data_IF_331328634782
#
_entry.id   IF_331328634782
#
_cell.length_a   1.000
_cell.length_b   1.000
_cell.length_c   1.000
_cell.angle_alpha   90.00
_cell.angle_beta   90.00
_cell.angle_gamma   90.00
#
_symmetry.space_group_name_H-M   'P 1'
#
loop_
_entity.id
_entity.type
_entity.pdbx_description
1 polymer ?
#
# COMPACT_ATOMS: atom_id res chain seq x y z
N UNK A 1 30.67 -12.92 -10.33
CA UNK A 1 30.15 -11.61 -10.23
C UNK A 1 28.89 -11.60 -10.93
N UNK A 2 28.51 -13.04 -11.14
CA UNK A 2 27.13 -13.19 -11.71
C UNK A 2 25.62 -13.31 -10.43
N UNK A 3 26.32 -13.73 -9.25
CA UNK A 3 25.69 -14.20 -8.00
C UNK A 3 25.19 -13.10 -7.11
N UNK A 4 25.54 -11.37 -7.54
CA UNK A 4 24.90 -10.39 -6.53
C UNK A 4 23.99 -9.37 -7.41
N UNK A 5 24.19 -9.76 -8.93
CA UNK A 5 22.92 -9.18 -9.53
C UNK A 5 21.69 -9.91 -9.54
N UNK A 6 21.67 -11.02 -9.03
CA UNK A 6 20.25 -11.57 -8.52
C UNK A 6 19.70 -11.63 -7.59
N UNK A 7 20.46 -11.18 -6.65
CA UNK A 7 19.88 -10.93 -4.81
C UNK A 7 19.34 -9.44 -4.98
N UNK A 8 19.71 -8.71 -5.75
CA UNK A 8 18.91 -7.34 -5.96
C UNK A 8 17.53 -7.26 -6.80
N UNK A 9 17.16 -8.07 -7.55
CA UNK A 9 16.13 -8.04 -8.47
C UNK A 9 14.84 -8.35 -7.44
N UNK A 10 14.94 -9.32 -6.47
CA UNK A 10 14.23 -10.06 -5.52
C UNK A 10 13.84 -9.20 -4.15
N UNK A 11 14.16 -8.01 -3.97
CA UNK A 11 14.12 -7.27 -3.09
C UNK A 11 12.70 -6.33 -3.04
N UNK A 12 12.59 -5.60 -4.21
CA UNK A 12 11.74 -4.53 -4.55
C UNK A 12 10.19 -5.00 -3.81
N UNK A 13 9.85 -6.20 -4.07
CA UNK A 13 7.96 -6.57 -3.97
C UNK A 13 7.42 -6.00 -2.79
N UNK A 14 8.30 -6.49 -1.39
CA UNK A 14 7.93 -7.15 -0.43
C UNK A 14 7.68 -6.23 0.89
N UNK A 15 7.24 -5.26 1.22
CA UNK A 15 6.48 -4.66 2.28
C UNK A 15 5.90 -3.13 2.43
N UNK A 16 5.10 -3.22 1.62
CA UNK A 16 3.88 -1.76 1.63
C UNK A 16 2.46 -2.53 2.09
N UNK A 17 2.59 -2.47 3.24
CA UNK A 17 1.43 -3.30 4.09
C UNK A 17 0.46 -2.38 4.44
N UNK A 18 -0.72 -2.41 4.16
CA UNK A 18 -2.00 -2.09 5.02
C UNK A 18 -1.71 -1.44 5.89
N UNK A 19 -2.06 0.38 6.20
CA UNK A 19 -1.81 0.82 7.59
C UNK A 19 -3.00 1.45 7.80
N UNK A 20 -3.30 0.69 9.33
CA UNK A 20 -4.53 0.75 10.12
C UNK A 20 -4.49 2.14 10.34
N UNK A 21 -5.80 2.84 10.85
CA UNK A 21 -5.51 4.72 11.41
C UNK A 21 -6.71 4.82 11.72
N UNK A 22 -7.13 5.51 12.94
CA UNK A 22 -8.56 5.75 12.78
C UNK A 22 -9.02 6.96 12.32
N UNK A 23 -8.27 7.98 11.81
CA UNK A 23 -8.25 8.54 10.10
C UNK A 23 -7.85 8.49 9.16
N UNK A 24 -8.64 8.05 8.01
CA UNK A 24 -7.85 8.35 6.68
C UNK A 24 -8.20 9.64 6.01
N UNK A 25 -7.53 9.54 5.10
CA UNK A 25 -7.30 10.33 4.19
C UNK A 25 -6.72 9.77 2.49
N UNK A 26 -7.54 10.57 1.62
CA UNK A 26 -6.79 10.52 0.41
C UNK A 26 -5.51 11.44 0.25
N UNK A 27 -4.39 10.59 -0.26
CA UNK A 27 -2.88 11.61 -0.01
C UNK A 27 -2.48 11.60 -1.90
N UNK A 28 -3.42 11.30 -2.58
CA UNK A 28 -2.89 11.53 -4.45
C UNK A 28 -4.34 11.69 -4.96
N UNK A 29 -4.55 11.95 -6.01
CA UNK A 29 -5.89 12.25 -6.85
C UNK A 29 -6.05 10.33 -7.03
N UNK A 30 -4.92 9.70 -7.25
CA UNK A 30 -5.40 8.06 -7.47
C UNK A 30 -5.81 7.25 -6.82
N UNK A 31 -5.85 7.75 -5.35
CA UNK A 31 -6.56 7.44 -3.93
C UNK A 31 -8.23 6.77 -4.04
N UNK A 32 -8.07 5.92 -4.15
CA UNK A 32 -9.70 5.98 -3.93
C UNK A 32 -10.33 5.67 -2.43
N UNK A 33 -11.38 5.84 -1.96
CA UNK A 33 -12.22 5.65 -0.80
C UNK A 33 -13.15 4.66 -1.30
N UNK A 34 -12.86 3.54 -0.10
CA UNK A 34 -13.88 2.46 -0.61
C UNK A 34 -14.63 1.59 0.82
N UNK A 35 -15.79 1.54 0.81
CA UNK A 35 -16.25 0.83 2.20
C UNK A 35 -16.30 -0.45 1.76
N UNK A 36 -15.83 -1.59 2.41
CA UNK A 36 -15.69 -2.90 2.59
C UNK A 36 -15.98 -3.51 4.06
N UNK A 37 -17.13 -4.40 4.14
CA UNK A 37 -17.51 -5.06 5.23
C UNK A 37 -17.59 -3.64 6.51
N UNK A 38 -18.29 -3.20 6.19
CA UNK A 38 -18.85 -2.11 7.03
C UNK A 38 -17.67 -0.94 7.67
N UNK A 39 -16.19 -1.28 7.08
CA UNK A 39 -15.46 -0.53 7.22
C UNK A 39 -14.35 0.32 6.07
N UNK A 40 -14.04 1.40 6.27
CA UNK A 40 -13.58 2.31 5.29
C UNK A 40 -12.25 2.04 5.05
N UNK A 41 -11.72 1.96 3.67
CA UNK A 41 -10.20 1.49 3.05
C UNK A 41 -9.59 2.99 2.18
N UNK A 42 -8.46 3.35 2.37
CA UNK A 42 -8.21 4.10 1.29
C UNK A 42 -7.18 2.67 0.08
N UNK A 43 -7.34 2.67 -1.53
CA UNK A 43 -7.20 1.87 -2.13
C UNK A 43 -6.58 2.84 -3.07
N UNK A 44 -4.98 2.50 -3.24
CA UNK A 44 -4.05 3.10 -4.15
C UNK A 44 -3.13 1.89 -4.83
N UNK A 45 -3.98 1.57 -6.53
CA UNK A 45 -3.26 0.75 -7.52
C UNK A 45 -1.70 1.25 -7.72
N UNK A 46 -1.34 2.18 -7.63
CA UNK A 46 -0.01 2.94 -8.35
C UNK A 46 1.15 3.38 -7.25
N UNK A 47 0.39 3.21 -6.10
CA UNK A 47 1.60 3.50 -4.41
C UNK A 47 0.62 3.00 -3.62
N UNK A 48 1.25 1.20 -3.60
CA UNK A 48 1.09 0.78 -2.55
C UNK A 48 0.89 1.51 -0.74
N UNK A 49 2.23 2.81 -0.74
CA UNK A 49 2.34 2.93 0.56
C UNK A 49 1.41 3.75 0.77
N UNK A 50 0.28 4.14 0.31
CA UNK A 50 -1.18 4.98 0.63
C UNK A 50 -2.24 3.95 0.95
N UNK A 51 -2.24 2.61 0.65
CA UNK A 51 -3.39 2.34 1.54
C UNK A 51 -3.63 2.10 3.08
N UNK A 52 -4.90 2.41 3.44
CA UNK A 52 -4.76 2.45 4.62
C UNK A 52 -6.05 1.90 5.03
N UNK A 53 -6.69 1.26 6.40
CA UNK A 53 -7.97 0.99 6.86
C UNK A 53 -8.39 1.96 7.77
N UNK A 54 -9.35 2.32 8.24
CA UNK A 54 -10.27 3.19 9.18
C UNK A 54 -10.27 2.27 10.47
N UNK A 55 -9.94 1.86 11.82
CA UNK A 55 -10.33 2.14 13.05
C UNK A 55 -8.88 0.33 12.92
#
# INVERSE_FOLDING_TARGET
MEHVFHLAIVKKDKYFQMKVRASIKKRSADCKIVRRKGVLFVINKKNPKFKQRQG
#
